data_IF_981383043558
#
_entry.id   IF_981383043558
#
_cell.length_a   1.000
_cell.length_b   1.000
_cell.length_c   1.000
_cell.angle_alpha   90.00
_cell.angle_beta   90.00
_cell.angle_gamma   90.00
#
_symmetry.space_group_name_H-M   'P 1'
#
loop_
_entity.id
_entity.type
_entity.pdbx_description
1 polymer ?
#
# COMPACT_ATOMS: atom_id res chain seq x y z
N UNK A 1 6.34 -11.63 19.17
CA UNK A 1 5.84 -9.74 19.02
C UNK A 1 5.24 -9.99 17.61
N UNK A 2 4.36 -9.10 18.07
CA UNK A 2 2.80 -8.47 17.23
C UNK A 2 4.05 -7.77 16.16
N UNK A 3 3.77 -8.60 14.70
CA UNK A 3 4.14 -8.00 13.73
C UNK A 3 2.98 -6.26 13.91
N UNK A 4 3.45 -5.17 13.76
CA UNK A 4 2.76 -3.59 13.29
C UNK A 4 2.82 -4.01 11.46
N UNK A 5 1.89 -4.68 10.84
CA UNK A 5 1.88 -4.21 9.80
C UNK A 5 0.99 -3.23 9.21
N UNK A 6 1.16 -2.28 9.34
CA UNK A 6 -0.10 -0.70 8.86
C UNK A 6 0.98 0.22 7.89
N UNK A 7 0.50 -0.02 6.85
CA UNK A 7 0.36 0.89 5.48
C UNK A 7 -0.29 -0.02 4.37
N UNK A 8 -1.51 -0.16 3.54
CA UNK A 8 -2.41 -0.99 2.52
C UNK A 8 -1.06 -0.24 1.39
N UNK A 9 -0.05 -0.31 1.15
CA UNK A 9 1.12 -0.27 0.21
C UNK A 9 1.86 -1.82 0.12
N UNK A 10 1.96 -2.87 -0.38
CA UNK A 10 2.51 -3.93 -0.52
C UNK A 10 2.76 -4.90 0.90
N UNK A 11 2.13 -6.14 1.02
CA UNK A 11 2.34 -7.30 1.52
C UNK A 11 3.84 -7.94 1.96
N UNK A 12 4.82 -6.70 2.26
CA UNK A 12 6.30 -7.23 2.27
C UNK A 12 6.28 -7.50 4.37
N UNK A 13 6.00 -8.70 4.44
CA UNK A 13 6.40 -9.40 5.85
C UNK A 13 7.96 -8.69 6.15
N UNK A 14 7.30 -7.71 7.05
CA UNK A 14 9.18 -6.69 7.08
C UNK A 14 9.59 -7.50 8.40
N UNK A 15 11.44 -7.82 8.11
CA UNK A 15 11.83 -8.91 9.27
C UNK A 15 12.21 -8.27 9.98
N UNK A 16 11.04 -8.42 11.38
CA UNK A 16 11.49 -8.13 12.52
C UNK A 16 12.43 -8.17 13.35
N UNK A 17 12.96 -6.65 14.05
CA UNK A 17 14.12 -6.45 14.26
C UNK A 17 15.43 -5.54 13.75
N UNK A 18 15.35 -5.69 11.88
CA UNK A 18 15.90 -5.01 11.15
C UNK A 18 15.86 -3.36 11.02
N UNK A 19 17.18 -2.35 11.48
CA UNK A 19 16.73 -1.31 11.14
C UNK A 19 16.97 -0.80 9.76
N UNK A 20 17.86 -1.71 8.82
CA UNK A 20 17.46 -1.39 7.58
C UNK A 20 17.14 -3.15 6.72
N UNK A 21 16.56 -3.03 5.89
CA UNK A 21 15.72 -3.99 5.04
C UNK A 21 15.34 -3.32 3.87
N UNK A 22 15.05 -4.65 2.78
CA UNK A 22 15.15 -4.41 1.32
C UNK A 22 13.87 -5.70 1.20
N UNK A 23 13.27 -5.38 0.26
CA UNK A 23 12.37 -6.70 -0.62
C UNK A 23 12.17 -6.42 -2.38
N UNK A 24 11.74 -7.57 -2.54
CA UNK A 24 11.20 -7.64 -4.09
C UNK A 24 10.36 -8.54 -4.27
N UNK A 25 9.48 -8.12 -5.21
CA UNK A 25 8.10 -9.22 -5.61
C UNK A 25 7.57 -9.38 -6.73
N UNK A 26 6.74 -9.64 -7.16
CA UNK A 26 6.09 -9.52 -8.62
C UNK A 26 4.10 -9.77 -8.28
N UNK A 27 3.21 -9.34 -8.87
CA UNK A 27 2.19 -9.13 -9.11
C UNK A 27 1.48 -9.56 -10.35
N UNK A 28 0.80 -10.96 -10.35
CA UNK A 28 -0.35 -10.61 -11.94
C UNK A 28 -0.54 -9.43 -12.33
N UNK A 29 -1.19 -8.67 -11.30
CA UNK A 29 -1.99 -7.21 -11.28
C UNK A 29 -1.20 -6.55 -10.57
N UNK A 30 -0.19 -5.26 -10.67
CA UNK A 30 -0.53 -4.36 -10.02
C UNK A 30 -1.72 -3.25 -9.58
N UNK A 31 -2.32 -3.22 -8.63
CA UNK A 31 -3.94 -2.32 -8.04
C UNK A 31 -3.19 -1.67 -6.68
N UNK A 32 -3.35 -0.17 -7.28
CA UNK A 32 -3.50 0.62 -6.04
C UNK A 32 -4.69 1.13 -5.93
N UNK A 33 -4.87 1.19 -4.61
CA UNK A 33 -6.66 1.48 -3.75
C UNK A 33 -7.77 1.41 -4.93
N UNK A 34 -7.63 -0.12 -5.59
CA UNK A 34 -8.42 -0.47 -6.34
C UNK A 34 -8.29 -0.01 -7.83
N UNK A 35 -7.35 0.62 -7.74
CA UNK A 35 -7.05 1.13 -9.56
C UNK A 35 -6.27 0.30 -10.23
N UNK A 36 -6.41 -0.55 -11.29
CA UNK A 36 -5.35 -1.07 -11.74
C UNK A 36 -4.13 -0.17 -12.62
N UNK A 37 -3.06 -0.71 -12.19
CA UNK A 37 -1.70 0.58 -13.00
C UNK A 37 -0.89 -0.58 -13.79
N UNK A 38 -0.88 -1.59 -13.64
CA UNK A 38 0.03 -2.71 -14.83
C UNK A 38 -1.04 -4.10 -14.72
N UNK A 39 -0.97 -5.17 -15.69
CA UNK A 39 -1.27 -6.04 -15.46
C UNK A 39 0.24 -7.08 -15.52
N UNK A 40 0.97 -6.42 -14.90
CA UNK A 40 2.07 -7.49 -14.70
C UNK A 40 3.30 -6.28 -13.97
N UNK A 41 3.48 -6.48 -12.68
CA UNK A 41 4.71 -5.62 -11.75
C UNK A 41 5.57 -6.13 -11.31
N UNK A 42 7.31 -6.16 -11.58
CA UNK A 42 8.16 -6.42 -10.61
C UNK A 42 8.07 -5.36 -10.10
N UNK A 43 8.09 -5.29 -8.55
CA UNK A 43 8.24 -4.06 -7.68
C UNK A 43 9.47 -4.51 -6.47
N UNK A 44 9.86 -3.49 -5.34
CA UNK A 44 11.06 -3.78 -4.73
C UNK A 44 10.94 -2.73 -3.82
N UNK A 45 11.58 -2.54 -2.97
CA UNK A 45 11.88 -1.06 -1.86
C UNK A 45 12.83 -1.33 -1.13
N UNK A 46 13.53 -0.48 -0.25
CA UNK A 46 14.62 0.23 1.06
C UNK A 46 13.77 0.54 2.28
N UNK A 47 14.02 -0.01 3.35
CA UNK A 47 13.18 0.51 4.56
C UNK A 47 14.57 0.86 5.39
N UNK A 48 14.59 1.72 5.76
CA UNK A 48 15.00 2.32 7.30
C UNK A 48 13.90 2.48 8.71
N UNK A 49 14.26 1.90 9.67
CA UNK A 49 13.14 2.01 10.97
C UNK A 49 13.92 1.75 12.17
N UNK A 50 14.09 2.84 13.25
CA UNK A 50 14.12 3.29 14.65
C UNK A 50 13.58 4.01 15.44
N UNK A 51 13.17 3.54 16.31
CA UNK A 51 12.69 4.19 17.50
C UNK A 51 11.18 4.37 17.38
N UNK A 52 10.67 4.18 16.48
CA UNK A 52 9.37 4.57 15.77
C UNK A 52 9.35 5.12 14.77
N UNK A 53 10.62 5.86 14.53
CA UNK A 53 10.59 6.52 13.09
C UNK A 53 10.70 5.50 12.12
N UNK A 54 10.09 6.03 10.94
CA UNK A 54 10.48 5.06 9.49
C UNK A 54 10.57 5.73 8.43
N UNK A 55 11.01 5.33 7.64
CA UNK A 55 11.90 5.96 6.17
C UNK A 55 12.02 5.18 5.23
N UNK A 56 11.33 5.14 3.50
CA UNK A 56 11.38 3.73 2.98
C UNK A 56 11.49 4.83 1.58
N UNK A 57 11.55 4.07 0.48
CA UNK A 57 11.20 4.00 -0.76
C UNK A 57 11.26 2.73 -1.34
N UNK A 58 9.99 3.00 -2.26
CA UNK A 58 9.56 1.91 -3.25
C UNK A 58 9.42 2.21 -4.84
N UNK A 59 9.51 0.92 -5.50
CA UNK A 59 9.51 1.28 -6.81
C UNK A 59 8.69 0.03 -7.27
N UNK A 60 8.01 0.18 -8.63
CA UNK A 60 7.17 -0.51 -9.28
C UNK A 60 7.26 -0.75 -10.94
N UNK A 61 7.49 -1.49 -11.90
CA UNK A 61 6.59 -1.59 -13.04
C UNK A 61 5.14 -1.60 -12.98
N UNK A 62 4.90 -0.03 -14.09
CA UNK A 62 3.89 0.73 -14.54
C UNK A 62 3.38 -0.15 -15.96
N UNK A 63 4.25 -0.64 -16.52
CA UNK A 63 4.08 -1.16 -18.04
C UNK A 63 4.51 0.02 -18.87
N UNK A 64 4.46 1.01 -19.13
CA UNK A 64 4.86 2.01 -19.60
C UNK A 64 6.37 2.95 -18.67
N UNK A 65 6.45 2.48 -17.71
CA UNK A 65 7.46 2.87 -17.11
C UNK A 65 7.79 2.64 -15.72
N UNK A 66 7.97 3.37 -14.62
CA UNK A 66 8.16 3.24 -12.83
C UNK A 66 7.54 4.04 -12.30
N UNK A 67 6.80 3.75 -11.49
CA UNK A 67 6.25 4.08 -9.82
C UNK A 67 7.70 4.35 -8.78
N UNK A 68 7.79 5.32 -8.57
CA UNK A 68 8.78 5.66 -7.49
C UNK A 68 8.12 6.09 -6.59
N UNK A 69 8.22 5.54 -5.30
CA UNK A 69 7.51 6.46 -3.76
C UNK A 69 8.87 6.56 -3.06
N UNK A 70 8.42 7.68 -2.21
CA UNK A 70 9.01 7.79 -0.67
C UNK A 70 8.34 8.47 0.30
N UNK A 71 8.46 7.48 1.05
CA UNK A 71 7.64 8.06 2.28
C UNK A 71 8.21 7.74 3.65
N UNK A 72 7.80 8.49 4.73
CA UNK A 72 8.24 8.69 6.09
C UNK A 72 7.51 8.62 7.40
N UNK A 73 7.38 8.50 8.16
CA UNK A 73 6.99 8.78 9.61
C UNK A 73 6.88 8.47 10.73
N UNK A 74 6.19 8.21 11.85
CA UNK A 74 6.44 8.05 13.04
C UNK A 74 4.88 7.16 13.49
N UNK A 75 5.36 6.02 14.24
CA UNK A 75 4.62 5.39 14.98
C UNK A 75 4.89 4.86 16.33
N UNK A 76 3.80 4.98 17.24
CA UNK A 76 3.61 4.38 18.50
C UNK A 76 2.69 3.86 18.92
N UNK A 77 3.21 3.06 19.84
CA UNK A 77 1.85 2.21 20.83
C UNK A 77 1.59 2.85 22.19
N UNK A 78 0.15 2.54 22.51
CA UNK A 78 -0.23 3.16 23.87
C UNK A 78 -1.20 2.16 24.29
N UNK A 79 -1.13 1.45 25.41
CA UNK A 79 -2.30 0.44 25.90
C UNK A 79 -2.96 -0.50 24.64
N UNK A 80 -2.10 -0.68 23.53
CA UNK A 80 -2.73 -1.93 22.44
C UNK A 80 -3.25 -1.58 21.50
N UNK A 81 -3.18 0.09 21.78
CA UNK A 81 -3.35 1.06 20.24
C UNK A 81 -2.15 1.86 19.46
N UNK A 82 -2.34 1.20 18.54
CA UNK A 82 -1.31 1.38 17.49
C UNK A 82 -1.41 2.82 16.54
N UNK A 83 -0.72 3.95 16.53
CA UNK A 83 -1.04 5.12 16.40
C UNK A 83 0.30 5.26 15.22
N UNK A 84 -0.43 5.96 13.92
CA UNK A 84 0.51 6.42 13.13
C UNK A 84 0.70 7.75 12.32
N UNK A 85 1.56 8.45 12.10
CA UNK A 85 1.53 9.84 11.05
C UNK A 85 2.59 9.89 10.15
N UNK A 86 2.17 10.37 9.00
CA UNK A 86 3.63 9.64 8.34
C UNK A 86 2.88 10.85 6.93
N UNK A 87 3.80 10.54 5.67
CA UNK A 87 3.56 11.45 4.26
C UNK A 87 4.49 10.19 3.32
N UNK A 88 3.79 10.35 2.08
CA UNK A 88 4.46 9.84 0.95
C UNK A 88 4.46 10.58 -0.37
N UNK A 89 4.83 10.48 -0.89
CA UNK A 89 5.21 11.24 -2.25
C UNK A 89 4.90 9.75 -3.23
N UNK A 90 4.30 9.84 -4.53
CA UNK A 90 4.35 9.23 -6.04
C UNK A 90 4.91 10.10 -6.97
N UNK A 91 5.93 9.09 -7.63
CA UNK A 91 6.65 10.02 -8.72
C UNK A 91 6.10 9.19 -10.00
N UNK A 92 6.54 9.41 -10.87
CA UNK A 92 6.45 8.15 -12.19
C UNK A 92 7.59 8.88 -13.13
N UNK A 93 8.21 7.94 -13.46
CA UNK A 93 9.11 8.04 -15.12
C UNK A 93 9.03 8.43 -16.37
N UNK A 94 7.74 8.07 -16.51
CA UNK A 94 6.93 8.72 -18.16
C UNK A 94 6.04 8.96 -17.21
N UNK A 95 5.41 9.70 -18.48
CA UNK A 95 3.89 10.22 -18.92
C UNK A 95 2.84 9.31 -18.18
N UNK A 96 2.77 8.20 -17.16
CA UNK A 96 2.02 7.38 -17.34
C UNK A 96 1.05 7.69 -15.96
N UNK A 97 1.27 8.75 -14.89
CA UNK A 97 0.66 9.44 -14.16
C UNK A 97 1.70 10.54 -13.27
N UNK A 98 1.04 11.64 -13.01
CA UNK A 98 1.98 12.49 -12.61
C UNK A 98 2.18 12.40 -11.15
N UNK A 99 2.53 13.58 -10.21
CA UNK A 99 2.77 13.13 -9.01
C UNK A 99 1.89 13.57 -7.87
N UNK A 100 1.84 13.05 -6.86
CA UNK A 100 0.70 12.62 -5.65
C UNK A 100 1.58 12.93 -4.59
N UNK A 101 1.13 14.02 -3.28
CA UNK A 101 1.61 13.86 -2.16
C UNK A 101 0.66 13.64 -0.97
N UNK A 102 1.14 12.83 -0.28
CA UNK A 102 0.20 12.81 0.96
C UNK A 102 0.36 12.84 2.25
N UNK A 103 -0.20 13.25 3.46
CA UNK A 103 -0.52 13.08 4.49
C UNK A 103 -0.84 12.05 4.86
N UNK A 104 -0.74 10.69 5.81
CA UNK A 104 -1.06 10.00 6.36
C UNK A 104 -1.50 9.67 8.13
N UNK A 105 -2.13 8.83 8.37
CA UNK A 105 -2.78 8.88 9.60
C UNK A 105 -3.02 7.26 9.77
N UNK A 106 -2.90 6.63 10.86
CA UNK A 106 -3.29 5.14 11.16
C UNK A 106 -3.59 4.73 12.31
N UNK A 107 -4.50 4.47 12.64
CA UNK A 107 -5.07 3.50 13.92
C UNK A 107 -5.34 2.46 13.74
N UNK A 108 -4.60 1.77 14.78
CA UNK A 108 -4.67 -0.03 14.87
C UNK A 108 -5.47 -0.34 16.13
N UNK A 109 -6.18 -1.60 16.31
CA UNK A 109 -6.11 -1.90 17.40
C UNK A 109 -6.85 -4.10 17.40
N UNK A 110 -5.57 -4.54 18.05
CA UNK A 110 -5.79 -5.86 17.82
C UNK A 110 -5.88 -6.47 16.18
N UNK A 111 -6.71 -6.55 15.66
CA UNK A 111 -6.69 -7.70 13.93
C UNK A 111 -7.38 -6.36 13.21
N UNK A 112 -7.48 -4.84 13.82
CA UNK A 112 -8.48 -3.99 12.79
C UNK A 112 -7.39 -2.48 12.62
N UNK A 113 -7.50 -2.41 11.58
CA UNK A 113 -6.61 -1.11 11.11
C UNK A 113 -7.47 0.04 10.32
N UNK A 114 -7.39 1.31 10.81
CA UNK A 114 -8.19 2.57 10.11
C UNK A 114 -6.74 3.12 9.11
N UNK A 115 -6.93 3.70 8.14
CA UNK A 115 -5.98 4.62 7.75
C UNK A 115 -6.83 5.79 7.19
N UNK A 116 -6.14 6.55 7.29
CA UNK A 116 -6.73 8.09 6.61
C UNK A 116 -4.95 8.61 5.61
N UNK A 117 -5.59 9.07 4.10
CA UNK A 117 -4.66 9.90 3.53
C UNK A 117 -5.31 11.23 3.29
N UNK A 118 -5.12 12.35 3.56
CA UNK A 118 -5.38 13.43 2.74
C UNK A 118 -3.81 13.83 1.36
N UNK A 119 -4.01 14.22 0.56
CA UNK A 119 -3.11 14.35 -0.60
C UNK A 119 -3.65 15.19 -1.49
N UNK A 120 -2.55 15.92 -2.58
CA UNK A 120 -2.81 16.68 -3.69
C UNK A 120 -2.11 16.03 -4.77
N UNK A 121 -3.13 15.83 -6.06
CA UNK A 121 -2.42 15.20 -7.27
C UNK A 121 -2.03 16.62 -7.74
N UNK A 122 -0.92 16.82 -8.49
CA UNK A 122 -0.32 17.97 -9.30
C UNK A 122 -0.62 17.25 -10.85
N UNK A 123 -2.04 17.14 -10.91
CA UNK A 123 -2.37 16.87 -13.11
C UNK A 123 -1.81 17.37 -13.83
N UNK A 124 -1.01 16.40 -14.70
CA UNK A 124 -0.08 17.39 -16.05
C UNK A 124 -1.03 18.57 -16.69
N UNK A 125 -1.66 18.36 -17.17
CA UNK A 125 -2.13 20.12 -17.67
C UNK A 125 -3.50 20.50 -17.06
N UNK A 126 -4.06 19.97 -15.73
CA UNK A 126 -5.06 20.62 -14.96
C UNK A 126 -4.54 21.25 -13.57
N UNK A 127 -5.72 21.78 -13.23
CA UNK A 127 -5.55 22.64 -11.93
C UNK A 127 -5.11 20.93 -10.65
N UNK A 128 -4.30 21.39 -9.49
CA UNK A 128 -4.19 20.45 -8.86
C UNK A 128 -5.04 20.18 -8.41
N UNK A 129 -5.29 18.45 -7.81
CA UNK A 129 -7.06 18.43 -7.48
C UNK A 129 -6.47 17.38 -5.67
N UNK A 130 -7.19 18.12 -4.90
CA UNK A 130 -7.11 17.72 -3.61
C UNK A 130 -8.26 16.36 -3.36
N UNK A 131 -7.33 15.02 -2.65
CA UNK A 131 -8.38 13.91 -2.93
C UNK A 131 -8.07 13.38 -1.07
N UNK A 132 -9.35 12.75 -0.59
CA UNK A 132 -8.56 12.23 0.98
C UNK A 132 -9.04 10.18 0.42
N UNK A 133 -8.46 9.54 1.09
CA UNK A 133 -8.71 8.17 1.29
C UNK A 133 -8.84 7.71 2.40
N UNK A 134 -9.99 6.79 3.06
CA UNK A 134 -10.40 6.13 4.22
C UNK A 134 -10.59 4.54 3.87
N UNK A 135 -9.72 4.05 4.76
CA UNK A 135 -9.85 2.46 4.71
C UNK A 135 -9.79 2.19 5.93
N UNK A 136 -10.42 0.71 5.89
CA UNK A 136 -10.67 -0.07 7.11
C UNK A 136 -10.14 -1.52 6.13
N UNK A 137 -9.18 -2.30 7.84
CA UNK A 137 -8.69 -3.36 7.10
C UNK A 137 -8.99 -4.32 8.02
N UNK A 138 -8.56 -5.17 7.87
CA UNK A 138 -8.65 -6.57 8.87
C UNK A 138 -7.69 -7.69 8.59
N UNK A 139 -6.88 -8.08 10.12
CA UNK A 139 -5.65 -9.46 9.94
C UNK A 139 -5.74 -10.32 10.70
N UNK A 140 -6.70 -11.50 10.04
CA UNK A 140 -6.33 -12.82 11.42
C UNK A 140 -5.11 -13.88 11.08
N UNK A 141 -4.68 -14.26 12.07
CA UNK A 141 -3.67 -14.80 12.40
C UNK A 141 -3.53 -16.27 11.42
N UNK A 142 -4.64 -16.47 10.79
CA UNK A 142 -4.51 -17.59 10.00
C UNK A 142 -3.81 -17.31 8.53
N UNK A 143 -3.87 -15.57 7.95
CA UNK A 143 -3.47 -15.24 7.32
C UNK A 143 -4.25 -14.74 6.20
N UNK A 144 -5.01 -14.78 6.48
CA UNK A 144 -6.87 -13.92 5.78
C UNK A 144 -7.20 -12.79 6.18
N UNK A 145 -7.48 -11.70 5.21
CA UNK A 145 -7.33 -10.03 5.54
C UNK A 145 -7.97 -9.74 4.45
N UNK A 146 -8.50 -8.91 4.45
CA UNK A 146 -9.54 -7.77 4.21
C UNK A 146 -9.46 -6.35 4.16
N UNK A 147 -9.93 -5.61 3.37
CA UNK A 147 -9.79 -3.86 2.96
C UNK A 147 -11.13 -3.91 2.21
N UNK A 148 -10.99 -2.47 3.07
CA UNK A 148 -12.58 -1.76 2.21
C UNK A 148 -11.68 -0.19 2.29
N UNK A 149 -11.98 0.62 1.14
CA UNK A 149 -11.51 1.68 1.07
C UNK A 149 -12.25 2.47 0.13
N UNK A 150 -12.16 3.88 0.10
CA UNK A 150 -13.28 4.87 -0.50
C UNK A 150 -12.61 6.38 -0.52
N UNK A 151 -12.46 6.79 -1.69
CA UNK A 151 -12.15 8.10 -2.07
C UNK A 151 -12.80 9.67 -2.07
N UNK A 152 -12.35 10.06 -1.66
CA UNK A 152 -13.33 12.07 -1.52
C UNK A 152 -12.27 12.96 -1.63
N UNK A 153 -13.17 14.18 -1.21
CA UNK A 153 -12.43 15.56 -2.10
C UNK A 153 -12.74 15.70 -3.41
N UNK A 154 -12.06 15.92 -4.38
CA UNK A 154 -11.95 15.93 -5.76
C UNK A 154 -11.77 14.35 -6.68
N UNK A 155 -11.16 13.34 -5.89
CA UNK A 155 -12.01 12.00 -6.14
C UNK A 155 -13.21 11.19 -5.41
N UNK A 156 -13.29 10.22 -5.94
CA UNK A 156 -14.68 9.49 -5.52
C UNK A 156 -14.56 7.57 -6.22
N UNK A 157 -15.39 7.19 -5.27
CA UNK A 157 -15.41 5.78 -5.46
C UNK A 157 -14.84 4.86 -4.33
N UNK A 158 -15.11 3.81 -4.62
CA UNK A 158 -14.91 2.35 -3.74
C UNK A 158 -14.48 1.34 -3.93
N UNK A 159 -13.50 0.51 -3.17
CA UNK A 159 -13.26 -0.95 -3.50
C UNK A 159 -12.68 -2.02 -2.13
N UNK A 160 -13.13 -2.73 -2.37
CA UNK A 160 -13.09 -4.14 -1.46
C UNK A 160 -12.13 -5.13 -1.66
N UNK A 161 -11.49 -5.59 -0.54
CA UNK A 161 -10.31 -6.70 -1.03
C UNK A 161 -10.55 -7.78 -0.12
N UNK A 162 -10.50 -9.12 -0.65
CA UNK A 162 -10.52 -10.27 0.07
C UNK A 162 -9.20 -11.30 -0.22
N UNK A 163 -8.42 -11.19 0.97
CA UNK A 163 -6.95 -12.03 0.06
C UNK A 163 -6.62 -13.03 1.61
N UNK A 164 -5.35 -14.05 1.21
CA UNK A 164 -4.70 -15.27 1.80
C UNK A 164 -3.24 -15.36 1.41
N UNK A 165 -2.80 -14.64 2.37
CA UNK A 165 -1.04 -14.68 2.75
C UNK A 165 -0.62 -15.91 3.14
N UNK A 166 0.41 -16.39 2.74
CA UNK A 166 1.60 -17.40 3.65
C UNK A 166 2.84 -16.92 3.64
N UNK A 167 3.77 -17.76 4.15
CA UNK A 167 5.03 -17.80 4.00
C UNK A 167 5.73 -18.92 3.60
N UNK A 168 6.33 -19.37 3.10
CA UNK A 168 6.91 -20.47 2.28
C UNK A 168 8.60 -20.93 2.08
N UNK A 169 9.49 -21.14 2.87
CA UNK A 169 10.76 -20.66 3.40
C UNK A 169 11.43 -19.42 3.37
N UNK A 170 10.47 -18.37 3.64
CA UNK A 170 10.80 -17.14 3.58
C UNK A 170 10.54 -16.60 2.62
N UNK A 171 9.54 -17.02 1.46
CA UNK A 171 8.68 -16.60 0.54
C UNK A 171 7.39 -15.98 0.57
N UNK A 172 7.23 -15.14 -0.05
CA UNK A 172 5.68 -14.63 0.64
C UNK A 172 4.52 -14.84 -0.19
N UNK A 173 3.75 -15.79 -0.21
CA UNK A 173 3.22 -16.34 -1.46
C UNK A 173 1.17 -15.40 -0.85
N UNK A 174 0.71 -14.67 -1.96
CA UNK A 174 -0.44 -14.39 -1.80
C UNK A 174 -1.41 -14.34 -3.19
N UNK A 175 -2.68 -14.65 -2.44
CA UNK A 175 -3.94 -14.52 -3.68
C UNK A 175 -5.18 -13.14 -2.99
N UNK A 176 -5.42 -12.64 -4.10
CA UNK A 176 -6.76 -11.63 -3.68
C UNK A 176 -7.41 -11.31 -4.35
N UNK A 177 -9.00 -11.52 -3.96
CA UNK A 177 -9.95 -11.26 -4.68
C UNK A 177 -10.05 -9.52 -4.49
N UNK A 178 -9.93 -8.85 -5.18
CA UNK A 178 -10.28 -7.31 -5.18
C UNK A 178 -11.73 -6.50 -6.46
N UNK A 179 -11.97 -5.92 -5.68
CA UNK A 179 -13.57 -5.68 -6.47
C UNK A 179 -13.83 -3.78 -6.39
N UNK A 180 -13.49 -3.07 -7.34
CA UNK A 180 -14.01 -2.07 -7.47
C UNK A 180 -15.10 -1.27 -8.28
N UNK A 181 -15.58 -0.53 -7.65
CA UNK A 181 -16.42 0.04 -8.27
C UNK A 181 -16.52 0.95 -9.48
N UNK A 182 -17.87 1.44 -10.19
CA UNK A 182 -17.43 2.06 -11.40
C UNK A 182 -17.36 3.36 -11.21
N UNK A 183 -17.93 3.92 -10.10
CA UNK A 183 -17.48 5.66 -10.06
C UNK A 183 -15.92 5.71 -9.92
N UNK A 184 -14.77 5.02 -9.31
CA UNK A 184 -13.50 4.48 -8.92
C UNK A 184 -13.04 4.49 -10.46
N UNK A 185 -13.43 3.94 -10.60
CA UNK A 185 -12.98 3.46 -12.38
C UNK A 185 -13.53 4.30 -13.62
N UNK A 186 -14.27 5.12 -13.21
CA UNK A 186 -15.35 6.18 -14.98
C UNK A 186 -15.77 4.85 -15.44
N UNK A 187 -15.83 3.89 -15.17
CA UNK A 187 -16.69 3.29 -16.20
C UNK A 187 -17.80 2.47 -16.13
N UNK A 188 -18.52 1.77 -17.18
CA UNK A 188 -20.06 1.64 -17.12
C UNK A 188 -20.48 0.86 -15.54
N UNK A 189 -19.53 -0.29 -15.73
CA UNK A 189 -19.60 -0.91 -14.34
C UNK A 189 -18.42 -1.20 -13.39
N UNK A 190 -18.56 -1.92 -12.39
CA UNK A 190 -17.32 -2.24 -11.35
C UNK A 190 -16.49 -3.26 -11.87
N UNK A 191 -15.61 -3.56 -11.30
CA UNK A 191 -14.83 -4.83 -12.17
C UNK A 191 -14.07 -5.57 -10.51
N UNK A 192 -13.82 -7.13 -10.87
CA UNK A 192 -13.30 -7.85 -10.40
C UNK A 192 -11.92 -8.45 -10.40
N UNK A 193 -11.20 -8.23 -10.17
CA UNK A 193 -9.51 -8.77 -10.23
C UNK A 193 -9.02 -10.16 -9.21
N UNK A 194 -8.50 -10.77 -10.01
CA UNK A 194 -7.76 -12.07 -9.05
C UNK A 194 -6.50 -12.09 -8.98
N UNK A 195 -5.80 -11.39 -8.09
CA UNK A 195 -4.23 -10.95 -8.14
C UNK A 195 -3.63 -12.19 -7.46
N UNK A 196 -2.44 -12.40 -7.87
CA UNK A 196 -1.46 -13.59 -7.65
C UNK A 196 -0.33 -12.68 -7.13
N UNK A 197 -0.10 -12.93 -6.05
CA UNK A 197 1.69 -12.26 -5.38
C UNK A 197 2.86 -13.09 -5.17
N UNK A 198 3.81 -12.38 -5.70
CA UNK A 198 5.49 -13.35 -4.86
C UNK A 198 6.06 -12.34 -4.50
N UNK A 199 6.86 -12.39 -3.08
CA UNK A 199 7.73 -11.21 -2.42
C UNK A 199 8.87 -12.25 -1.38
N UNK A 200 9.90 -10.98 -1.37
CA UNK A 200 10.87 -11.27 -0.07
C UNK A 200 11.49 -10.74 0.16
N UNK A 201 11.21 -10.50 1.35
CA UNK A 201 12.15 -9.67 2.52
C UNK A 201 13.46 -9.93 2.77
N UNK A 202 14.54 -8.63 2.64
CA UNK A 202 15.96 -9.18 3.60
C UNK A 202 16.19 -8.15 4.39
N UNK A 203 16.90 -8.46 5.72
CA UNK A 203 17.23 -7.88 6.23
C UNK A 203 18.73 -7.74 5.80
N UNK A 204 19.01 -6.20 5.93
CA UNK A 204 20.84 -5.76 5.30
C UNK A 204 21.63 -5.15 6.74
N UNK A 205 21.19 -5.62 8.19
CA UNK A 205 21.56 -5.12 9.11
C UNK A 205 22.69 -5.85 9.43
N UNK A 206 24.20 -6.49 9.34
CA UNK A 206 25.37 -6.87 8.69
C UNK A 206 26.25 -6.37 10.18
#
# INVERSE_FOLDING_TARGET
MKRIVTITMLLAAQTAGAELSANLGWQSEYIFRGIPQSTSSAQGGVDFESGGFYLGTWAADVGVGAEIDGYGGYGWEVNGFSFGIGATGYFYTDDFDDTYRELNLSLGHSAVTLDFAAGEYDNFAGPTLDYTFLSASFEHGSGLYGVIGTFGADAEGDYYSVGYGTEVNGIDLSVDLIYSDNTLLGASGGESNLVFSIGKSFDLNR
#
